data_IF_737683833096
#
_entry.id   IF_737683833096
#
_cell.length_a   1.000
_cell.length_b   1.000
_cell.length_c   1.000
_cell.angle_alpha   90.00
_cell.angle_beta   90.00
_cell.angle_gamma   90.00
#
_symmetry.space_group_name_H-M   'P 1'
#
loop_
_entity.id
_entity.type
_entity.pdbx_description
1 polymer ?
#
# COMPACT_ATOMS: atom_id res chain seq x y z
N UNK A 1 -5.03 -14.63 24.18
CA UNK A 1 -5.12 -16.15 23.99
C UNK A 1 -5.00 -16.23 26.09
N UNK A 2 -4.17 -15.78 26.69
CA UNK A 2 -4.44 -15.71 28.34
C UNK A 2 -5.21 -14.87 28.59
N UNK A 3 -5.29 -13.51 28.56
CA UNK A 3 -6.47 -12.57 28.92
C UNK A 3 -7.89 -12.98 28.41
N UNK A 4 -8.07 -13.80 27.07
CA UNK A 4 -8.58 -14.05 27.67
C UNK A 4 -9.59 -15.45 28.09
N UNK A 5 -8.44 -16.56 28.05
CA UNK A 5 -8.77 -17.89 29.23
C UNK A 5 -9.64 -17.36 30.97
N UNK A 6 -8.49 -16.05 31.37
CA UNK A 6 -9.28 -15.50 32.61
C UNK A 6 -10.49 -14.60 32.42
N UNK A 7 -11.27 -14.01 31.33
CA UNK A 7 -12.10 -13.25 30.72
C UNK A 7 -12.96 -14.66 30.66
N UNK A 8 -12.79 -15.70 30.30
CA UNK A 8 -13.75 -16.38 30.10
C UNK A 8 -13.58 -17.88 31.06
N UNK A 9 -13.28 -17.24 32.16
CA UNK A 9 -13.15 -18.06 32.99
C UNK A 9 -12.50 -19.76 33.06
N UNK A 10 -11.64 -19.88 32.37
CA UNK A 10 -11.56 -21.09 31.98
C UNK A 10 -9.70 -21.21 32.62
N UNK A 11 -9.37 -20.03 33.36
CA UNK A 11 -8.55 -20.20 34.65
C UNK A 11 -8.67 -18.74 35.86
N UNK A 12 -8.65 -19.68 37.31
CA UNK A 12 -8.81 -18.41 38.01
C UNK A 12 -8.09 -17.47 38.54
N UNK A 13 -7.25 -17.24 38.04
CA UNK A 13 -6.48 -15.96 38.14
C UNK A 13 -5.40 -15.58 36.77
N UNK A 14 -5.05 -14.82 36.98
CA UNK A 14 -4.17 -14.20 35.61
C UNK A 14 -3.06 -14.45 35.75
N UNK A 15 -2.10 -14.91 34.45
CA UNK A 15 -0.58 -15.70 34.58
C UNK A 15 0.26 -14.38 34.81
N UNK A 16 1.15 -14.34 35.56
CA UNK A 16 2.28 -13.42 35.89
C UNK A 16 3.29 -13.55 34.72
N UNK A 17 3.27 -12.80 33.79
CA UNK A 17 4.36 -12.82 32.92
C UNK A 17 5.81 -12.50 33.29
N UNK A 18 6.14 -11.98 34.06
CA UNK A 18 6.73 -11.18 34.72
C UNK A 18 7.34 -10.37 33.58
N UNK A 19 8.93 -9.64 33.51
CA UNK A 19 9.28 -8.63 32.63
C UNK A 19 9.50 -8.64 31.53
N UNK A 20 9.51 -10.52 30.90
CA UNK A 20 10.26 -11.09 29.56
C UNK A 20 9.71 -11.19 28.34
N UNK A 21 8.04 -11.00 28.57
CA UNK A 21 6.93 -10.95 28.07
C UNK A 21 6.51 -9.43 27.66
N UNK A 22 7.00 -8.29 28.22
CA UNK A 22 6.61 -7.06 28.00
C UNK A 22 7.33 -6.37 26.91
N UNK A 23 6.18 -5.85 25.78
CA UNK A 23 6.41 -5.25 24.97
C UNK A 23 7.74 -4.32 24.77
N UNK A 24 8.58 -4.24 23.83
CA UNK A 24 9.71 -3.29 23.79
C UNK A 24 9.01 -1.74 23.81
N UNK A 25 10.13 -1.39 24.39
CA UNK A 25 9.81 0.36 24.65
C UNK A 25 9.88 0.65 23.19
N UNK A 26 8.99 1.62 22.99
CA UNK A 26 9.02 2.99 21.91
C UNK A 26 10.38 3.33 21.32
N UNK A 27 11.40 3.38 22.59
CA UNK A 27 12.53 4.21 22.83
C UNK A 27 13.57 2.55 21.83
N UNK A 28 13.44 1.55 22.30
CA UNK A 28 14.23 0.22 22.00
C UNK A 28 13.81 0.36 20.30
N UNK A 29 12.42 -0.11 19.98
CA UNK A 29 11.72 0.07 18.92
C UNK A 29 12.33 1.24 17.36
N UNK A 30 12.51 2.35 17.89
CA UNK A 30 12.95 3.50 17.46
C UNK A 30 14.72 3.17 16.92
N UNK A 31 15.00 2.67 18.19
CA UNK A 31 17.10 2.60 18.14
C UNK A 31 17.01 1.39 17.21
N UNK A 32 16.48 0.20 17.31
CA UNK A 32 16.65 -0.80 16.62
C UNK A 32 16.61 -0.65 14.84
N UNK A 33 15.29 0.15 14.36
CA UNK A 33 15.09 0.84 12.95
C UNK A 33 15.75 1.65 12.76
N UNK A 34 16.70 2.41 13.53
CA UNK A 34 17.76 3.39 13.33
C UNK A 34 18.83 2.69 13.23
N UNK A 35 19.10 1.86 13.65
CA UNK A 35 20.29 1.09 13.25
C UNK A 35 20.16 0.20 12.23
N UNK A 36 19.03 -0.18 11.82
CA UNK A 36 18.77 -1.27 10.50
C UNK A 36 18.97 -0.34 9.57
N UNK A 37 18.64 0.57 9.47
CA UNK A 37 18.74 1.75 8.12
C UNK A 37 19.29 2.41 8.20
N UNK A 38 20.55 2.47 9.04
CA UNK A 38 22.30 2.84 9.12
C UNK A 38 23.04 1.68 8.14
N UNK A 39 22.36 0.49 8.27
CA UNK A 39 23.38 -0.39 7.99
C UNK A 39 22.87 -0.91 6.18
N UNK A 40 21.29 -0.95 6.10
CA UNK A 40 20.60 -1.66 5.09
C UNK A 40 20.09 0.03 4.13
N UNK A 41 20.24 1.11 4.76
CA UNK A 41 19.62 2.06 3.72
C UNK A 41 17.93 2.31 4.40
N UNK A 42 17.51 3.65 3.81
CA UNK A 42 15.89 4.01 4.19
C UNK A 42 15.05 2.93 3.20
N UNK A 43 14.00 2.55 3.65
CA UNK A 43 13.28 1.67 2.80
C UNK A 43 12.43 2.94 2.36
N UNK A 44 13.23 3.28 0.99
CA UNK A 44 12.55 4.33 0.25
C UNK A 44 13.24 4.63 -1.19
N UNK A 45 12.25 4.42 -2.39
CA UNK A 45 12.75 4.76 -3.11
C UNK A 45 12.80 6.12 -3.96
N UNK A 46 13.73 6.49 -4.38
CA UNK A 46 14.24 7.86 -5.46
C UNK A 46 13.31 7.25 -6.52
N UNK A 47 13.01 9.21 -6.96
CA UNK A 47 11.94 8.91 -8.33
C UNK A 47 12.87 8.22 -9.15
N UNK A 48 14.09 8.56 -10.00
CA UNK A 48 14.75 7.99 -10.70
C UNK A 48 14.86 6.23 -10.64
N UNK A 49 14.90 5.93 -9.28
CA UNK A 49 14.71 4.49 -9.62
C UNK A 49 13.10 3.75 -9.83
N UNK A 50 12.23 4.64 -9.28
CA UNK A 50 10.88 4.27 -9.45
C UNK A 50 10.87 4.54 -10.97
N UNK A 51 10.98 5.52 -11.40
CA UNK A 51 11.02 5.39 -13.27
C UNK A 51 11.46 4.51 -13.81
N UNK A 52 12.53 4.10 -13.21
CA UNK A 52 13.72 2.64 -14.25
C UNK A 52 12.56 1.44 -13.80
N UNK A 53 12.13 1.22 -12.59
CA UNK A 53 11.07 0.48 -12.49
C UNK A 53 10.11 0.20 -13.48
N UNK A 54 9.19 1.69 -13.60
CA UNK A 54 7.79 1.49 -14.56
C UNK A 54 8.62 1.16 -16.15
N UNK A 55 9.65 1.65 -16.45
CA UNK A 55 10.15 1.77 -17.71
C UNK A 55 10.47 0.02 -18.21
N UNK A 56 10.80 -0.51 -16.78
CA UNK A 56 11.36 -2.15 -17.15
C UNK A 56 10.49 -2.87 -16.76
N UNK A 57 9.29 -2.44 -16.37
CA UNK A 57 8.08 -3.24 -15.95
C UNK A 57 7.49 -4.03 -16.74
N UNK A 58 6.86 -4.90 -17.02
CA UNK A 58 6.69 -5.72 -18.17
C UNK A 58 5.24 -6.16 -17.62
N UNK A 59 4.03 -6.24 -18.38
CA UNK A 59 2.70 -6.62 -18.42
C UNK A 59 2.08 -6.10 -16.93
N UNK A 60 1.04 -6.70 -15.81
CA UNK A 60 0.52 -6.48 -14.97
C UNK A 60 1.46 -5.93 -13.97
N UNK A 61 3.03 -6.47 -14.12
CA UNK A 61 3.90 -5.26 -12.94
C UNK A 61 3.82 -3.89 -13.19
N UNK A 62 3.93 -3.26 -14.14
CA UNK A 62 3.76 -2.00 -14.49
C UNK A 62 2.66 -1.60 -13.59
N UNK A 63 1.72 -1.68 -14.17
CA UNK A 63 0.32 -1.03 -13.22
C UNK A 63 0.35 -1.39 -12.01
N UNK A 64 0.91 -2.45 -11.41
CA UNK A 64 0.84 -2.65 -10.01
C UNK A 64 1.94 -1.49 -9.46
N UNK A 65 3.36 -1.43 -9.95
CA UNK A 65 4.19 -0.52 -9.43
C UNK A 65 3.39 0.92 -9.57
N UNK A 66 2.89 1.12 -10.35
CA UNK A 66 1.85 2.62 -10.36
C UNK A 66 0.39 2.28 -9.65
N UNK A 67 0.36 1.69 -9.08
CA UNK A 67 -0.68 1.75 -7.88
C UNK A 67 0.18 1.74 -6.33
N UNK A 68 1.01 0.97 -6.43
CA UNK A 68 1.95 1.06 -5.15
C UNK A 68 2.45 2.77 -5.17
N UNK A 69 2.87 3.92 -6.53
CA UNK A 69 3.74 4.88 -6.14
C UNK A 69 2.07 5.95 -6.58
N UNK A 70 1.05 5.84 -6.73
CA UNK A 70 0.21 6.55 -7.28
C UNK A 70 -0.83 7.16 -5.73
N UNK A 71 -1.24 5.58 -5.32
CA UNK A 71 -2.02 5.74 -4.60
C UNK A 71 -1.69 4.99 -2.69
N UNK A 72 -0.22 4.25 -2.77
CA UNK A 72 -0.11 3.65 -1.78
C UNK A 72 -0.67 2.16 -1.44
N UNK A 73 -0.84 1.66 -2.99
CA UNK A 73 -1.58 0.31 -2.66
C UNK A 73 -0.01 -0.78 -2.03
N UNK A 74 -0.66 -1.72 -1.13
CA UNK A 74 0.01 -2.72 -0.70
C UNK A 74 -0.02 -3.85 -1.71
N UNK A 75 0.45 -5.18 -1.26
CA UNK A 75 0.64 -6.21 -1.86
C UNK A 75 -1.03 -7.17 -1.80
N UNK A 76 -1.49 -7.03 -0.56
CA UNK A 76 -2.50 -7.53 -0.42
C UNK A 76 -4.08 -6.50 -1.00
N UNK A 77 -3.49 -5.54 -1.09
CA UNK A 77 -4.80 -4.32 -1.58
C UNK A 77 -4.40 -4.35 -2.87
N UNK A 78 -3.30 -4.46 -3.96
CA UNK A 78 -3.37 -4.96 -5.07
C UNK A 78 -4.37 -6.07 -5.63
N UNK A 79 -3.69 -7.32 -5.01
CA UNK A 79 -4.03 -8.96 -5.32
C UNK A 79 -6.18 -8.65 -4.56
N UNK A 80 -6.34 -7.48 -3.83
CA UNK A 80 -7.64 -7.94 -3.68
C UNK A 80 -8.58 -6.76 -4.62
N UNK A 81 -7.74 -6.06 -5.43
CA UNK A 81 -8.63 -5.19 -6.22
C UNK A 81 -9.35 -5.75 -7.09
N UNK A 82 -11.01 -5.18 -6.99
CA UNK A 82 -12.09 -5.45 -7.78
C UNK A 82 -11.98 -4.84 -9.28
N UNK A 83 -12.77 -5.30 -10.16
CA UNK A 83 -12.79 -4.62 -11.48
C UNK A 83 -13.84 -3.68 -11.14
N UNK A 84 -14.71 -3.93 -10.49
CA UNK A 84 -16.03 -3.07 -9.89
C UNK A 84 -15.74 -1.55 -8.96
N UNK A 85 -14.26 -1.36 -8.52
CA UNK A 85 -13.85 -0.43 -7.62
C UNK A 85 -13.32 0.25 -8.60
N UNK A 86 -13.17 0.03 -9.84
CA UNK A 86 -12.09 1.02 -10.63
C UNK A 86 -13.99 1.79 -11.71
N UNK A 87 -13.33 3.10 -11.11
CA UNK A 87 -14.38 3.97 -12.11
C UNK A 87 -13.85 4.70 -13.16
N UNK A 88 -13.71 3.95 -14.30
CA UNK A 88 -13.06 4.28 -15.65
C UNK A 88 -12.90 5.11 -16.03
N UNK A 89 -14.47 6.42 -16.07
CA UNK A 89 -14.33 7.25 -16.55
C UNK A 89 -14.61 8.33 -15.51
N UNK A 90 -14.53 8.36 -14.32
CA UNK A 90 -13.99 9.81 -13.35
C UNK A 90 -12.30 9.68 -13.12
N UNK A 91 -12.02 8.38 -13.71
CA UNK A 91 -10.43 7.86 -13.20
C UNK A 91 -10.17 7.51 -11.98
N UNK A 92 -10.69 6.79 -10.95
CA UNK A 92 -11.09 7.05 -9.68
C UNK A 92 -10.88 5.03 -9.29
N UNK A 93 -10.08 5.04 -8.14
CA UNK A 93 -10.51 3.60 -7.44
C UNK A 93 -11.30 3.75 -6.03
N UNK A 94 -12.19 3.54 -5.89
CA UNK A 94 -13.03 3.80 -5.06
C UNK A 94 -13.23 2.20 -3.68
N UNK A 95 -12.51 1.54 -2.86
CA UNK A 95 -12.48 -0.04 -2.50
C UNK A 95 -12.33 0.39 -1.34
N UNK A 96 -13.49 -0.19 -0.15
CA UNK A 96 -13.38 -0.40 1.08
C UNK A 96 -12.00 -1.61 1.45
N UNK A 97 -11.39 -1.18 2.29
CA UNK A 97 -10.55 -2.22 3.17
C UNK A 97 -10.92 -2.90 4.01
N UNK A 98 -11.15 -4.25 3.26
CA UNK A 98 -11.37 -5.84 3.56
C UNK A 98 -11.25 -6.04 5.15
N UNK A 99 -10.07 -5.60 5.49
CA UNK A 99 -9.45 -5.20 6.98
C UNK A 99 -9.96 -4.83 8.47
N UNK A 100 -10.51 -3.16 7.16
CA UNK A 100 -11.01 -2.53 8.30
C UNK A 100 -12.33 -1.69 7.94
N UNK A 101 -12.80 -1.81 7.03
CA UNK A 101 -13.90 -0.84 6.87
C UNK A 101 -13.74 0.33 6.46
N UNK A 102 -12.64 0.72 6.01
CA UNK A 102 -12.41 1.95 6.04
C UNK A 102 -11.92 2.43 4.20
N UNK A 103 -13.66 3.39 4.12
CA UNK A 103 -13.43 3.85 2.30
C UNK A 103 -11.65 4.44 1.99
N UNK A 104 -11.75 3.93 0.93
CA UNK A 104 -10.42 4.27 0.40
C UNK A 104 -10.85 5.29 -0.88
N UNK A 105 -10.43 6.30 -1.30
CA UNK A 105 -10.79 6.73 -2.32
C UNK A 105 -9.48 7.29 -3.39
N UNK A 106 -9.43 6.91 -4.61
CA UNK A 106 -7.76 6.94 -4.79
C UNK A 106 -8.06 7.54 -6.55
N UNK A 107 -7.76 9.25 -6.59
CA UNK A 107 -7.58 9.63 -7.79
C UNK A 107 -6.22 9.03 -8.81
N UNK A 108 -6.32 8.69 -9.63
CA UNK A 108 -5.54 8.05 -10.74
C UNK A 108 -4.76 8.75 -11.61
N UNK A 109 -4.03 8.84 -11.62
CA UNK A 109 -2.49 9.23 -12.39
C UNK A 109 -3.34 8.84 -14.54
N UNK A 110 -3.68 9.80 -15.30
CA UNK A 110 -3.50 9.11 -16.81
C UNK A 110 -2.47 7.55 -17.05
N UNK A 111 -1.64 7.74 -16.60
CA UNK A 111 -0.61 6.46 -16.67
C UNK A 111 -0.83 5.87 -16.32
N UNK A 112 -1.39 6.00 -14.94
CA UNK A 112 -1.81 4.47 -13.83
C UNK A 112 -2.77 3.81 -14.45
N UNK A 113 -4.32 4.88 -14.79
CA UNK A 113 -5.55 4.53 -15.34
C UNK A 113 -4.95 3.44 -16.86
N UNK A 114 -4.39 4.22 -17.58
CA UNK A 114 -4.14 3.60 -18.83
C UNK A 114 -2.95 1.86 -18.52
N UNK A 115 -2.53 1.89 -17.70
CA UNK A 115 -1.80 0.49 -17.40
C UNK A 115 -2.82 -0.33 -17.19
N UNK A 116 -3.96 -0.17 -16.33
CA UNK A 116 -4.79 -0.73 -15.70
C UNK A 116 -5.72 -0.93 -16.48
N UNK A 117 -6.09 -0.14 -17.58
CA UNK A 117 -7.25 -0.75 -19.04
C UNK A 117 -6.26 -2.09 -19.53
N UNK A 118 -4.75 -1.80 -20.13
CA UNK A 118 -4.26 -2.73 -20.66
C UNK A 118 -4.22 -4.27 -19.86
N UNK A 119 -3.86 -4.17 -18.52
CA UNK A 119 -4.28 -5.26 -17.56
C UNK A 119 -5.75 -5.72 -17.57
N UNK A 120 -6.52 -5.09 -17.87
CA UNK A 120 -8.31 -5.69 -17.93
C UNK A 120 -8.15 -6.73 -19.47
N UNK A 121 -8.00 -5.24 -20.20
CA UNK A 121 -7.61 -5.76 -21.92
C UNK A 121 -6.92 -7.16 -22.17
N UNK A 122 -6.26 -7.72 -21.32
CA UNK A 122 -4.91 -8.96 -21.00
C UNK A 122 -5.26 -9.71 -19.95
N UNK A 123 -6.03 -9.23 -19.44
CA UNK A 123 -6.59 -10.08 -18.67
C UNK A 123 -6.87 -11.77 -18.51
N UNK A 124 -5.91 -12.73 -17.84
CA UNK A 124 -6.31 -14.05 -18.40
C UNK A 124 -7.96 -14.45 -17.91
N UNK A 125 -8.01 -15.65 -18.17
CA UNK A 125 -9.40 -16.39 -17.60
C UNK A 125 -9.22 -16.71 -16.58
N UNK A 126 -10.25 -16.55 -15.31
CA UNK A 126 -10.09 -16.95 -13.94
C UNK A 126 -10.13 -18.64 -13.72
N UNK A 127 -9.17 -18.64 -12.56
CA UNK A 127 -9.44 -20.17 -12.35
C UNK A 127 -10.45 -20.83 -11.45
N UNK A 128 -11.18 -19.86 -10.97
CA UNK A 128 -12.10 -19.77 -9.95
C UNK A 128 -13.13 -18.50 -9.59
N UNK A 129 -14.27 -19.20 -9.27
CA UNK A 129 -15.25 -17.57 -8.95
C UNK A 129 -14.62 -16.65 -8.09
N UNK A 130 -13.53 -16.77 -7.18
CA UNK A 130 -12.96 -15.76 -6.31
C UNK A 130 -12.56 -14.84 -7.17
N UNK A 131 -11.70 -15.52 -7.67
CA UNK A 131 -10.63 -14.49 -9.16
C UNK A 131 -11.71 -13.76 -10.33
N UNK A 132 -12.48 -14.26 -10.51
CA UNK A 132 -13.51 -13.73 -11.46
C UNK A 132 -13.78 -12.15 -11.51
N UNK A 133 -13.85 -11.45 -9.84
CA UNK A 133 -14.16 -10.56 -9.72
C UNK A 133 -12.79 -9.79 -9.53
N UNK A 134 -11.94 -10.08 -9.45
CA UNK A 134 -10.32 -9.32 -9.63
C UNK A 134 -9.63 -8.94 -10.67
N UNK A 135 -9.30 -7.65 -10.81
CA UNK A 135 -8.56 -7.05 -11.62
C UNK A 135 -7.49 -8.01 -12.25
N UNK A 136 -6.80 -7.73 -11.20
CA UNK A 136 -5.30 -8.71 -11.41
C UNK A 136 -5.22 -10.34 -10.85
N UNK A 137 -4.71 -10.97 -12.12
CA UNK A 137 -4.82 -11.96 -12.39
C UNK A 137 -3.28 -12.73 -12.84
N UNK A 138 -2.59 -14.16 -12.73
CA UNK A 138 -1.06 -14.49 -12.96
C UNK A 138 -2.00 -15.21 -14.14
N UNK A 139 -0.70 -15.38 -15.25
CA UNK A 139 -0.91 -16.22 -16.40
C UNK A 139 -1.57 -17.72 -15.88
N UNK A 140 -2.09 -18.02 -14.65
CA UNK A 140 -2.64 -19.34 -14.14
C UNK A 140 -4.15 -18.88 -13.93
N UNK A 141 -4.70 -17.81 -14.11
CA UNK A 141 -5.97 -17.20 -13.88
C UNK A 141 -6.13 -17.08 -12.21
N UNK A 142 -5.29 -17.07 -11.43
CA UNK A 142 -5.29 -16.52 -10.04
C UNK A 142 -4.68 -15.60 -9.57
N UNK A 143 -5.53 -15.37 -8.19
CA UNK A 143 -5.33 -14.25 -7.23
C UNK A 143 -3.81 -13.81 -7.46
N UNK A 144 -3.18 -12.66 -7.55
CA UNK A 144 -1.30 -12.67 -7.40
C UNK A 144 -0.79 -12.76 -5.82
N UNK A 145 -1.53 -12.69 -5.01
CA UNK A 145 -1.33 -12.60 -3.51
C UNK A 145 -2.43 -13.85 -3.10
N UNK A 146 -1.75 -14.50 -2.37
CA UNK A 146 -3.26 -15.94 -2.23
C UNK A 146 -2.86 -16.49 -1.09
N UNK A 147 -3.34 -17.13 0.30
CA UNK A 147 -2.95 -17.80 1.06
C UNK A 147 -3.87 -19.46 0.99
N UNK A 148 -2.77 -20.35 1.44
CA UNK A 148 -3.05 -21.67 1.24
C UNK A 148 -3.34 -22.50 2.59
N UNK A 149 -5.08 -22.94 3.35
CA UNK A 149 -5.34 -23.18 4.42
C UNK A 149 -4.86 -25.00 4.16
N UNK A 150 -4.27 -25.76 4.76
CA UNK A 150 -3.92 -27.63 4.65
C UNK A 150 -4.67 -27.41 6.05
N UNK A 151 -5.43 -28.34 6.14
CA UNK A 151 -6.46 -29.32 7.10
C UNK A 151 -5.90 -30.01 7.65
N UNK A 152 -5.82 -30.53 8.82
CA UNK A 152 -5.54 -31.97 9.44
C UNK A 152 -6.78 -32.85 9.00
N UNK A 153 -6.82 -34.24 9.32
CA UNK A 153 -8.03 -35.19 9.58
C UNK A 153 -9.20 -34.97 10.30
N UNK A 154 -8.24 -34.14 11.33
CA UNK A 154 -9.32 -33.62 12.46
C UNK A 154 -9.89 -32.31 12.14
N UNK A 155 -9.92 -32.04 11.06
CA UNK A 155 -10.10 -30.43 10.28
C UNK A 155 -9.30 -29.11 11.29
N UNK A 156 -8.76 -29.66 11.89
CA UNK A 156 -7.44 -28.71 12.07
C UNK A 156 -6.73 -27.79 11.24
N UNK A 157 -6.33 -26.38 11.68
CA UNK A 157 -5.28 -26.04 10.85
C UNK A 157 -4.27 -26.53 11.18
N UNK A 158 -3.25 -27.38 10.11
CA UNK A 158 -2.35 -27.90 10.38
C UNK A 158 -1.06 -26.83 9.15
N UNK A 159 -1.39 -26.04 8.31
CA UNK A 159 -0.47 -25.27 7.48
C UNK A 159 -0.93 -23.88 6.98
N UNK A 160 -0.40 -23.19 6.96
CA UNK A 160 -0.86 -21.62 6.11
C UNK A 160 0.27 -21.83 5.29
N UNK A 161 0.13 -21.73 3.97
CA UNK A 161 0.76 -21.17 2.84
C UNK A 161 0.66 -20.17 2.43
N UNK A 162 1.36 -19.07 2.48
CA UNK A 162 1.06 -17.75 2.15
C UNK A 162 2.12 -17.36 0.58
N UNK A 163 1.52 -17.31 -0.46
CA UNK A 163 1.97 -17.13 -1.71
C UNK A 163 1.73 -15.55 -2.70
N UNK A 164 2.65 -14.57 -2.64
CA UNK A 164 2.72 -13.37 -2.88
C UNK A 164 3.74 -12.87 -4.20
N UNK A 165 3.32 -13.56 -4.68
CA UNK A 165 3.57 -13.67 -6.68
C UNK A 165 4.01 -11.92 -6.71
N UNK A 166 3.28 -10.95 -6.47
CA UNK A 166 3.86 -9.48 -6.70
C UNK A 166 5.56 -9.50 -6.02
N UNK A 167 5.22 -9.66 -4.67
CA UNK A 167 6.85 -9.52 -4.02
C UNK A 167 7.79 -10.29 -5.17
N UNK A 168 7.85 -11.42 -5.59
CA UNK A 168 8.46 -12.77 -5.86
C UNK A 168 8.52 -11.71 -7.43
N UNK A 169 7.77 -11.04 -8.46
CA UNK A 169 8.29 -10.57 -9.14
C UNK A 169 8.80 -9.35 -9.30
N UNK A 170 8.27 -8.69 -8.41
CA UNK A 170 9.16 -7.26 -8.20
C UNK A 170 10.49 -7.51 -7.44
N UNK A 171 10.91 -8.64 -6.32
CA UNK A 171 12.08 -8.51 -5.84
C UNK A 171 13.12 -8.94 -7.33
N UNK A 172 12.67 -9.89 -8.49
CA UNK A 172 13.42 -10.19 -9.63
C UNK A 172 13.92 -8.90 -10.31
N UNK A 173 12.71 -8.04 -10.73
CA UNK A 173 13.07 -6.80 -11.54
C UNK A 173 14.09 -6.06 -10.48
N UNK A 174 14.07 -6.09 -9.00
CA UNK A 174 14.74 -5.20 -8.67
C UNK A 174 16.02 -5.47 -8.54
N UNK A 175 16.09 -6.96 -8.75
CA UNK A 175 17.74 -7.54 -8.93
C UNK A 175 18.31 -7.22 -10.33
N UNK A 176 17.61 -7.38 -11.26
CA UNK A 176 18.06 -7.40 -12.69
C UNK A 176 18.31 -5.59 -13.01
N UNK A 177 17.85 -4.62 -12.01
CA UNK A 177 18.24 -3.36 -12.04
C UNK A 177 19.57 -3.15 -11.33
N UNK A 178 19.82 -3.86 -10.04
CA UNK A 178 20.91 -3.59 -9.38
C UNK A 178 20.18 -2.51 -7.80
N UNK A 179 19.19 -2.59 -7.90
CA UNK A 179 18.41 -1.79 -6.74
C UNK A 179 18.27 -2.80 -5.35
N UNK A 180 17.97 -3.83 -5.90
CA UNK A 180 18.07 -5.01 -4.24
C UNK A 180 18.72 -4.84 -2.96
N UNK A 181 18.07 -4.23 -1.80
CA UNK A 181 18.94 -4.45 -1.02
C UNK A 181 17.71 -4.93 0.16
N UNK A 182 18.42 -5.42 1.45
CA UNK A 182 17.69 -5.67 2.74
C UNK A 182 16.57 -5.27 2.83
N UNK A 183 15.31 -5.95 3.03
CA UNK A 183 14.11 -5.07 3.62
C UNK A 183 13.60 -3.98 2.47
N UNK A 184 14.17 -3.60 1.21
CA UNK A 184 13.48 -3.07 0.34
C UNK A 184 12.56 -3.96 -0.53
N UNK A 185 11.50 -3.81 -0.92
CA UNK A 185 10.30 -4.55 -1.51
C UNK A 185 9.04 -3.51 -2.06
N UNK A 186 7.98 -4.55 -2.70
CA UNK A 186 6.83 -3.97 -2.95
C UNK A 186 6.24 -2.94 -2.14
N UNK A 187 6.38 -3.40 -0.80
CA UNK A 187 5.79 -2.16 -0.18
C UNK A 187 6.36 -1.32 0.24
N UNK A 188 7.69 -0.67 0.40
CA UNK A 188 8.24 0.18 0.34
C UNK A 188 7.89 1.21 -0.71
N UNK A 189 7.24 0.88 -1.81
CA UNK A 189 6.50 2.03 -2.95
C UNK A 189 5.10 2.48 -2.14
N UNK A 190 4.62 1.94 -1.18
CA UNK A 190 3.47 2.91 -0.06
C UNK A 190 4.23 3.57 0.99
N UNK A 191 5.25 3.40 1.36
CA UNK A 191 6.05 3.98 1.99
C UNK A 191 6.49 5.22 1.22
N UNK A 192 7.23 4.95 0.00
CA UNK A 192 7.05 6.50 -0.24
C UNK A 192 6.32 7.13 -0.62
N UNK A 193 5.19 6.89 -1.31
CA UNK A 193 3.94 7.63 -1.34
C UNK A 193 3.29 8.37 -0.37
N UNK A 194 3.43 7.57 0.91
CA UNK A 194 2.98 8.14 2.09
C UNK A 194 4.35 9.41 2.34
N UNK A 195 5.95 9.37 2.57
CA UNK A 195 6.77 9.71 2.77
C UNK A 195 6.80 11.16 1.76
N UNK A 196 6.26 10.99 0.38
CA UNK A 196 6.01 12.05 -0.61
C UNK A 196 4.95 13.10 -0.18
N UNK A 197 4.13 12.41 -0.15
CA UNK A 197 2.45 12.80 -0.25
C UNK A 197 2.41 13.60 1.43
N UNK A 198 2.84 13.45 2.68
CA UNK A 198 3.28 14.40 3.35
C UNK A 198 3.68 15.75 3.19
N UNK A 199 4.45 16.19 2.29
CA UNK A 199 4.29 17.43 1.53
C UNK A 199 3.31 18.11 1.44
N UNK A 200 2.27 17.89 1.09
CA UNK A 200 1.25 18.48 0.84
C UNK A 200 0.69 19.23 1.93
N UNK A 201 1.14 18.74 3.39
CA UNK A 201 0.43 18.72 4.71
C UNK A 201 -1.24 19.17 4.78
N UNK A 202 -1.42 17.82 3.49
CA UNK A 202 -3.07 17.45 3.92
C UNK A 202 -3.28 16.10 4.48
N UNK A 203 -3.21 15.89 5.98
CA UNK A 203 -2.93 14.70 6.27
C UNK A 203 -4.62 13.98 6.12
N UNK A 204 -5.97 14.17 6.35
CA UNK A 204 -7.03 13.65 5.95
C UNK A 204 -7.42 13.23 4.55
N UNK A 205 -6.51 13.99 3.52
CA UNK A 205 -6.81 13.71 2.38
C UNK A 205 -5.65 12.18 2.22
N UNK A 206 -4.73 12.25 2.67
CA UNK A 206 -3.47 11.62 2.52
C UNK A 206 -4.30 10.00 3.22
N UNK A 207 -4.54 10.43 4.39
CA UNK A 207 -5.51 8.60 5.33
C UNK A 207 -6.62 8.28 4.56
N UNK A 208 -7.94 8.73 3.55
CA UNK A 208 -8.43 8.40 2.62
C UNK A 208 -7.86 7.83 1.68
N UNK A 209 -6.78 8.70 0.67
CA UNK A 209 -6.32 7.55 -0.22
C UNK A 209 -5.23 6.42 0.46
N UNK A 210 -4.70 6.23 1.57
CA UNK A 210 -4.35 5.07 2.14
C UNK A 210 -4.85 4.40 2.46
N UNK A 211 -6.50 4.68 3.09
CA UNK A 211 -6.99 3.50 3.89
C UNK A 211 -6.66 3.58 5.01
N UNK A 212 -6.28 4.58 5.77
CA UNK A 212 -6.30 4.81 7.10
C UNK A 212 -6.88 5.28 7.79
N UNK A 213 -7.33 5.00 8.64
CA UNK A 213 -8.55 5.70 9.96
C UNK A 213 -7.54 7.25 9.97
N UNK A 214 -8.76 8.15 10.04
CA UNK A 214 -8.12 9.56 10.82
C UNK A 214 -8.20 9.63 12.26
N UNK A 215 -7.48 9.76 13.09
CA UNK A 215 -6.85 9.42 14.23
C UNK A 215 -7.68 10.08 14.95
N UNK A 216 -8.11 10.20 16.41
CA UNK A 216 -8.66 10.80 16.94
C UNK A 216 -10.56 11.44 16.82
N UNK A 217 -10.71 12.13 17.61
CA UNK A 217 -11.75 12.68 17.31
C UNK A 217 -12.22 13.32 15.83
N UNK A 218 -11.35 13.46 14.84
CA UNK A 218 -11.16 14.28 13.55
C UNK A 218 -12.00 13.14 12.63
N UNK A 219 -11.79 11.73 12.91
CA UNK A 219 -12.16 10.72 12.52
C UNK A 219 -14.00 10.48 12.55
N UNK A 220 -14.15 11.28 13.54
CA UNK A 220 -15.66 11.50 13.97
C UNK A 220 -16.11 12.24 13.06
N UNK A 221 -16.01 13.64 12.78
CA UNK A 221 -16.28 14.79 12.38
C UNK A 221 -16.27 14.59 10.66
N UNK A 222 -14.91 13.95 10.34
CA UNK A 222 -14.55 14.62 9.35
C UNK A 222 -15.11 12.88 8.19
N UNK A 223 -16.36 13.38 7.16
CA UNK A 223 -17.35 12.06 6.99
C UNK A 223 -16.65 12.17 5.46
N UNK A 224 -16.59 13.41 4.69
CA UNK A 224 -16.05 13.88 3.52
C UNK A 224 -14.95 14.16 3.11
N UNK A 225 -14.29 13.63 2.01
CA UNK A 225 -12.88 14.71 1.86
C UNK A 225 -13.12 14.57 0.26
N UNK A 226 -13.19 15.88 -0.20
CA UNK A 226 -13.72 16.30 -1.38
C UNK A 226 -12.24 15.87 -2.55
N UNK A 227 -12.78 15.34 -3.46
CA UNK A 227 -11.86 14.89 -4.86
C UNK A 227 -10.90 15.66 -4.97
N UNK A 228 -10.69 17.24 -5.00
CA UNK A 228 -9.99 18.00 -5.02
C UNK A 228 -9.20 17.92 -4.28
N UNK A 229 -8.75 17.85 -3.28
CA UNK A 229 -8.10 17.60 -2.27
C UNK A 229 -6.84 16.17 -2.28
N UNK A 230 -8.14 15.41 -2.76
CA UNK A 230 -7.15 13.97 -3.04
C UNK A 230 -6.58 13.91 -4.15
N UNK A 231 -6.91 14.61 -5.26
CA UNK A 231 -6.10 15.12 -6.86
C UNK A 231 -5.15 16.08 -6.17
N UNK A 232 -5.13 16.94 -5.37
CA UNK A 232 -3.99 17.30 -4.98
C UNK A 232 -2.93 16.86 -4.35
N UNK A 233 -3.35 15.60 -3.40
CA UNK A 233 -2.21 14.87 -3.05
C UNK A 233 -1.32 13.98 -4.09
N UNK A 234 -2.03 13.40 -5.18
CA UNK A 234 -1.52 12.08 -5.89
C UNK A 234 -0.87 13.28 -7.03
N UNK A 235 -1.52 14.15 -7.55
CA UNK A 235 -0.55 14.89 -8.75
C UNK A 235 0.83 15.31 -7.71
N UNK A 236 0.89 16.08 -6.31
CA UNK A 236 1.98 16.82 -5.83
C UNK A 236 3.42 15.18 -6.02
N UNK A 237 2.61 14.18 -5.67
CA UNK A 237 3.18 12.91 -5.60
C UNK A 237 4.05 12.69 -7.42
N UNK A 238 2.83 12.83 -7.94
CA UNK A 238 3.40 12.84 -9.65
C UNK A 238 4.70 13.60 -10.04
N UNK A 239 4.14 14.99 -9.47
CA UNK A 239 5.34 15.61 -9.91
C UNK A 239 6.01 15.74 -9.71
N UNK A 240 6.49 14.77 -8.27
CA UNK A 240 8.19 14.52 -7.80
C UNK A 240 8.17 13.22 -8.82
N UNK A 241 7.72 12.53 -9.07
CA UNK A 241 8.18 11.46 -9.52
C UNK A 241 8.69 11.76 -11.09
N UNK A 242 7.58 12.48 -11.59
CA UNK A 242 8.08 12.51 -13.11
C UNK A 242 8.44 14.16 -14.03
N UNK A 243 8.28 15.05 -12.90
CA UNK A 243 8.76 16.61 -12.95
C UNK A 243 9.96 16.55 -12.84
N UNK A 244 10.59 17.26 -14.23
CA UNK A 244 12.32 18.00 -13.99
C UNK A 244 11.93 19.04 -13.30
N UNK A 245 13.56 19.42 -12.87
CA UNK A 245 13.84 20.90 -11.21
C UNK A 245 13.23 21.93 -11.37
N UNK A 246 12.47 22.51 -12.64
CA UNK A 246 11.50 23.15 -12.28
C UNK A 246 10.27 23.62 -11.77
N UNK A 247 9.97 22.35 -11.76
CA UNK A 247 8.32 22.59 -11.16
C UNK A 247 7.99 22.48 -9.51
N UNK A 248 9.16 22.44 -9.19
CA UNK A 248 9.63 22.26 -6.96
C UNK A 248 9.95 23.39 -6.38
N UNK A 249 9.48 24.20 -7.22
CA UNK A 249 9.38 25.76 -6.64
C UNK A 249 8.59 25.94 -6.18
N UNK A 250 8.15 26.51 -4.97
CA UNK A 250 7.25 26.49 -3.86
C UNK A 250 6.81 27.96 -4.40
N UNK A 251 5.36 28.26 -4.76
CA UNK A 251 4.76 29.15 -4.83
C UNK A 251 5.21 30.51 -3.79
N UNK A 252 5.59 31.49 -4.19
CA UNK A 252 6.49 32.73 -3.68
C UNK A 252 5.41 33.28 -2.41
N UNK A 253 5.77 33.86 -1.45
CA UNK A 253 4.89 34.65 -0.86
C UNK A 253 4.40 35.79 -1.25
N UNK A 254 3.33 35.43 -1.33
CA UNK A 254 1.85 35.97 -1.27
C UNK A 254 2.89 37.79 -0.77
N UNK A 255 3.41 38.48 -1.64
CA UNK A 255 3.75 40.10 -1.40
C UNK A 255 2.46 40.74 -0.82
N UNK A 256 1.96 40.80 0.62
CA UNK A 256 0.86 41.80 0.84
C UNK A 256 1.51 43.33 0.48
N UNK A 257 0.85 43.98 -0.81
CA UNK A 257 0.67 45.10 -1.40
C UNK A 257 -0.14 45.84 0.09
N UNK A 258 1.08 46.62 0.85
CA UNK A 258 0.38 47.98 1.96
C UNK A 258 -0.78 48.78 1.00
N UNK A 259 -2.05 48.99 1.97
CA UNK A 259 -2.56 50.73 2.20
C UNK A 259 -3.20 50.67 3.67
#
# INVERSE_FOLDING_TARGET
>A
MLKYAYEMNLIDHPIKYGKAFEQPSSTLKRRSRRATELINGKRLFEAREIRSLIETAQGPLRALILLGINGGFGNTDCAGLTLSAVDWERGIIEFDRAKTGTERVVPLWPDTLQALKQVQETRPKPADEDAERLLFLTGSGKAWVRQYVHYGEDGSIKRVVNVDTIGDQFEILLRKLGLKRRGLGFYALRHTFRTWADEVRDQHAIHRIMGHTIPGMSGIYVEEISLDRLRAVVNHVRSRLFGTAETLQPSAPVTANAT
#
